data_IF_697787794213
#
_entry.id   IF_697787794213
#
_cell.length_a   1.000
_cell.length_b   1.000
_cell.length_c   1.000
_cell.angle_alpha   90.00
_cell.angle_beta   90.00
_cell.angle_gamma   90.00
#
_symmetry.space_group_name_H-M   'P 1'
#
loop_
_entity.id
_entity.type
_entity.pdbx_description
1 polymer ?
#
# COMPACT_ATOMS: atom_id res chain seq x y z
N UNK A 1 12.35 18.67 23.70
CA UNK A 1 11.66 17.88 23.25
C UNK A 1 11.49 17.64 22.05
N UNK A 2 11.42 16.58 21.25
CA UNK A 2 11.76 15.82 20.24
C UNK A 2 10.25 15.40 19.98
N UNK A 3 9.69 16.29 19.31
CA UNK A 3 8.27 16.25 19.15
C UNK A 3 7.88 15.15 18.16
N UNK A 4 7.74 13.94 18.70
CA UNK A 4 7.40 12.84 17.79
C UNK A 4 6.31 13.40 16.89
N UNK A 5 6.19 14.00 16.35
CA UNK A 5 4.79 14.42 15.67
C UNK A 5 4.49 13.46 14.21
N UNK A 6 5.29 12.61 14.59
CA UNK A 6 4.73 11.27 13.44
C UNK A 6 3.09 10.75 13.89
N UNK A 7 2.18 11.00 12.77
CA UNK A 7 0.83 10.60 13.14
C UNK A 7 0.26 9.03 12.79
N UNK A 8 1.02 8.52 11.00
CA UNK A 8 0.97 7.11 10.85
C UNK A 8 2.88 6.45 10.77
N UNK A 9 2.95 5.40 11.08
CA UNK A 9 3.97 4.15 10.31
C UNK A 9 3.35 3.03 10.04
N UNK A 10 3.91 3.43 8.50
CA UNK A 10 3.46 1.99 8.35
C UNK A 10 4.64 1.46 7.74
N UNK A 11 4.68 -0.08 7.72
CA UNK A 11 5.29 -1.28 7.81
C UNK A 11 5.55 -1.99 6.73
N UNK A 12 6.17 -2.07 5.58
CA UNK A 12 6.07 -3.06 4.64
C UNK A 12 4.49 -3.32 3.92
N UNK A 13 4.11 -2.49 3.77
CA UNK A 13 2.77 -2.00 2.79
C UNK A 13 3.42 -3.12 1.33
N UNK A 14 2.21 -3.59 0.83
CA UNK A 14 1.57 -4.16 0.08
C UNK A 14 0.54 -4.25 -0.36
N UNK A 15 0.10 -3.90 -1.41
CA UNK A 15 -1.26 -3.68 -2.13
C UNK A 15 -1.19 -4.53 -3.64
N UNK A 16 -1.80 -5.38 -3.29
CA UNK A 16 -1.99 -6.30 -5.44
C UNK A 16 -3.23 -6.24 -5.02
N UNK A 17 -3.74 -5.75 -6.96
CA UNK A 17 -5.02 -5.38 -7.37
C UNK A 17 -5.32 -6.98 -8.47
N UNK A 18 -6.00 -7.54 -8.14
CA UNK A 18 -6.53 -8.96 -9.10
C UNK A 18 -7.00 -8.67 -10.50
N UNK A 19 -6.16 -9.05 -11.38
CA UNK A 19 -6.79 -9.04 -12.86
C UNK A 19 -7.48 -10.17 -13.14
N UNK A 20 -8.93 -9.71 -13.56
CA UNK A 20 -9.79 -11.03 -13.81
C UNK A 20 -9.94 -11.22 -15.29
N UNK A 21 -9.88 -12.28 -16.12
CA UNK A 21 -10.06 -12.14 -17.09
C UNK A 21 -10.93 -14.14 -17.80
N UNK A 22 -11.10 -13.69 -19.41
CA UNK A 22 -11.94 -14.67 -19.61
C UNK A 22 -13.26 -14.57 -19.84
N UNK A 23 -14.00 -15.85 -20.43
CA UNK A 23 -15.63 -15.49 -20.53
C UNK A 23 -16.49 -15.34 -19.25
N UNK A 24 -15.60 -16.54 -18.01
CA UNK A 24 -16.36 -16.45 -16.45
C UNK A 24 -15.45 -15.76 -15.65
N UNK A 25 -14.83 -14.51 -16.06
CA UNK A 25 -14.21 -14.06 -15.40
C UNK A 25 -13.07 -14.25 -14.31
N UNK A 26 -12.30 -15.37 -14.36
CA UNK A 26 -11.27 -16.06 -13.36
C UNK A 26 -10.50 -15.16 -13.21
N UNK A 27 -9.63 -15.26 -12.17
CA UNK A 27 -8.20 -14.51 -11.48
C UNK A 27 -7.05 -14.76 -12.22
N UNK A 28 -6.77 -14.89 -12.97
CA UNK A 28 -5.62 -14.62 -14.12
C UNK A 28 -4.23 -14.18 -13.62
N UNK A 29 -4.18 -13.02 -12.75
CA UNK A 29 -2.93 -12.33 -12.10
C UNK A 29 -3.01 -11.76 -11.43
N UNK A 30 -2.17 -10.77 -10.88
CA UNK A 30 -2.60 -9.16 -9.35
C UNK A 30 -1.05 -8.20 -10.13
N UNK A 31 -1.71 -7.44 -10.28
CA UNK A 31 -1.21 -5.88 -10.76
C UNK A 31 -0.15 -5.68 -9.00
N UNK A 32 0.25 -5.62 -9.16
CA UNK A 32 1.26 -5.09 -7.68
C UNK A 32 1.52 -3.63 -7.89
N UNK A 33 0.27 -2.63 -7.04
CA UNK A 33 0.40 -1.26 -6.56
C UNK A 33 1.50 -0.81 -6.13
N UNK A 34 1.82 -1.22 -4.79
CA UNK A 34 2.93 -1.16 -3.63
C UNK A 34 3.33 -2.39 -3.42
N UNK A 35 4.67 -2.65 -3.09
CA UNK A 35 5.32 -3.50 -2.34
C UNK A 35 6.49 -3.37 -1.79
N UNK A 36 6.51 -3.54 -0.47
CA UNK A 36 7.72 -3.98 0.34
C UNK A 36 7.41 -1.79 1.11
N UNK A 37 6.53 -0.90 0.99
CA UNK A 37 7.42 0.33 1.07
C UNK A 37 6.79 0.33 2.16
N UNK A 38 7.47 1.35 2.89
CA UNK A 38 7.73 1.34 4.77
C UNK A 38 7.79 3.07 4.15
N UNK A 39 7.21 3.85 5.64
CA UNK A 39 6.94 5.37 5.41
C UNK A 39 6.41 5.78 6.65
N UNK A 40 6.30 6.71 7.22
CA UNK A 40 6.03 8.06 8.06
C UNK A 40 4.91 8.96 7.47
N UNK A 41 4.05 9.60 8.43
CA UNK A 41 3.34 10.63 8.32
C UNK A 41 3.54 11.25 9.02
N UNK A 42 3.87 12.55 9.00
CA UNK A 42 4.06 13.46 10.18
C UNK A 42 2.68 14.74 9.90
N UNK A 43 2.45 15.40 10.65
CA UNK A 43 1.43 16.30 11.01
C UNK A 43 2.04 17.36 10.10
N UNK A 44 0.90 17.63 9.40
CA UNK A 44 0.88 18.50 8.25
C UNK A 44 1.21 17.77 6.78
N UNK A 45 2.04 16.73 6.42
CA UNK A 45 2.18 16.30 5.33
C UNK A 45 0.97 15.41 4.86
N UNK A 46 1.29 15.27 3.52
CA UNK A 46 -0.18 14.73 2.61
C UNK A 46 0.96 13.75 1.57
#
# INVERSE_FOLDING_TARGET
>A
MVENDVLLRVQNLKKHFPITGGLLGRQVGAVKAVDGISFEIKRGET
#
